data_IF_620302757984
#
_entry.id   IF_620302757984
#
_cell.length_a   1.000
_cell.length_b   1.000
_cell.length_c   1.000
_cell.angle_alpha   90.00
_cell.angle_beta   90.00
_cell.angle_gamma   90.00
#
_symmetry.space_group_name_H-M   'P 1'
#
loop_
_entity.id
_entity.type
_entity.pdbx_description
1 polymer ?
#
# COMPACT_ATOMS: atom_id res chain seq x y z
N UNK A 1 -21.35 19.14 -14.15
CA UNK A 1 -20.09 20.25 -13.98
C UNK A 1 -19.53 19.25 -12.96
N UNK A 2 -18.49 18.35 -13.42
CA UNK A 2 -17.67 17.62 -12.44
C UNK A 2 -17.37 18.63 -11.27
N UNK A 3 -17.61 18.06 -9.87
CA UNK A 3 -17.34 18.75 -8.60
C UNK A 3 -15.43 18.03 -8.45
N UNK A 4 -14.72 18.88 -8.05
CA UNK A 4 -13.29 19.02 -7.79
C UNK A 4 -13.14 18.94 -6.16
N UNK A 5 -12.81 18.03 -5.92
CA UNK A 5 -12.16 18.03 -4.10
C UNK A 5 -10.63 18.19 -4.11
N UNK A 6 -9.51 18.41 -3.56
CA UNK A 6 -8.10 18.55 -3.13
C UNK A 6 -7.97 18.66 -1.74
N UNK A 7 -7.09 17.92 -1.17
CA UNK A 7 -6.42 17.72 0.11
C UNK A 7 -4.59 17.28 0.20
N UNK A 8 -4.02 18.65 0.84
CA UNK A 8 -3.49 18.03 1.57
C UNK A 8 -3.11 17.68 3.27
N UNK A 9 -2.73 16.77 3.71
CA UNK A 9 -2.83 16.38 5.11
C UNK A 9 -1.43 15.95 5.72
N UNK A 10 -1.39 15.59 6.34
CA UNK A 10 -0.30 14.39 7.68
C UNK A 10 -0.59 13.46 8.13
N UNK A 11 -0.05 12.49 7.23
CA UNK A 11 -0.59 11.14 7.83
C UNK A 11 0.53 10.41 8.60
N UNK A 12 -0.23 10.16 9.82
CA UNK A 12 0.01 9.93 10.89
C UNK A 12 0.98 10.77 11.86
N UNK A 13 0.72 12.02 11.33
CA UNK A 13 1.28 13.00 11.93
C UNK A 13 2.36 13.54 11.35
N UNK A 14 3.05 12.98 10.60
CA UNK A 14 4.44 13.10 9.54
C UNK A 14 4.64 12.87 8.27
N UNK A 15 3.83 12.09 7.66
CA UNK A 15 3.77 11.40 6.35
C UNK A 15 3.25 12.50 5.19
N UNK A 16 3.85 13.00 4.47
CA UNK A 16 2.74 13.56 3.27
C UNK A 16 1.81 13.01 2.66
N UNK A 17 0.42 13.48 2.79
CA UNK A 17 -0.73 12.54 1.72
C UNK A 17 -0.99 14.34 1.36
N UNK A 18 -1.50 13.66 -0.65
CA UNK A 18 -2.24 14.43 -1.24
C UNK A 18 -3.24 13.44 -1.35
N UNK A 19 -4.49 14.44 -1.61
CA UNK A 19 -5.68 13.42 -2.82
C UNK A 19 -6.60 14.53 -3.31
N UNK A 20 -6.93 13.86 -4.52
CA UNK A 20 -7.66 14.41 -5.27
C UNK A 20 -9.06 13.58 -5.87
N UNK A 21 -10.09 14.37 -6.16
CA UNK A 21 -11.26 13.90 -6.91
C UNK A 21 -11.67 14.84 -7.46
N UNK A 22 -11.96 14.35 -8.72
CA UNK A 22 -13.44 14.10 -9.85
C UNK A 22 -14.54 13.63 -9.91
N UNK A 23 -15.41 14.17 -9.71
CA UNK A 23 -16.76 13.18 -9.98
C UNK A 23 -17.85 14.00 -10.08
N UNK A 24 -18.78 13.65 -10.73
CA UNK A 24 -20.55 14.52 -11.09
C UNK A 24 -21.47 14.16 -9.55
N UNK A 25 -21.61 15.19 -8.95
CA UNK A 25 -21.87 15.41 -7.71
C UNK A 25 -23.33 14.97 -7.85
N UNK A 26 -23.99 15.01 -9.61
CA UNK A 26 -25.37 14.78 -9.57
C UNK A 26 -25.53 13.40 -10.17
N UNK A 27 -24.82 12.41 -10.54
CA UNK A 27 -24.15 11.15 -10.90
C UNK A 27 -24.62 10.50 -9.71
N UNK A 28 -25.10 9.27 -9.76
CA UNK A 28 -24.74 8.08 -8.42
C UNK A 28 -23.58 7.33 -8.03
N UNK A 29 -22.33 8.05 -8.24
CA UNK A 29 -20.87 8.28 -8.24
C UNK A 29 -20.71 6.98 -9.27
N UNK A 30 -21.44 6.71 -10.77
CA UNK A 30 -20.96 5.95 -11.41
C UNK A 30 -19.47 6.40 -12.58
N UNK A 31 -19.62 7.88 -12.46
CA UNK A 31 -17.94 8.10 -13.12
C UNK A 31 -17.48 9.12 -12.00
N UNK A 32 -16.00 8.73 -11.97
CA UNK A 32 -15.33 9.40 -10.66
C UNK A 32 -13.89 9.28 -11.26
N UNK A 33 -12.59 10.07 -10.75
CA UNK A 33 -11.20 9.81 -11.04
C UNK A 33 -11.06 10.35 -9.55
N UNK A 34 -10.37 9.36 -8.97
CA UNK A 34 -9.57 9.58 -7.29
C UNK A 34 -8.44 9.04 -7.57
N UNK A 35 -7.54 9.79 -6.54
CA UNK A 35 -6.41 9.55 -6.64
C UNK A 35 -5.82 10.26 -4.93
N UNK A 36 -4.32 9.28 -4.73
CA UNK A 36 -4.24 9.86 -3.40
C UNK A 36 -2.44 9.14 -3.47
N UNK A 37 -1.72 9.71 -2.71
CA UNK A 37 -0.55 9.39 -2.45
C UNK A 37 0.16 10.35 -1.32
N UNK A 38 0.34 8.98 -0.47
CA UNK A 38 1.17 9.20 0.44
C UNK A 38 2.59 8.72 0.59
N UNK A 39 3.59 9.75 1.33
CA UNK A 39 5.21 9.35 1.10
C UNK A 39 5.70 9.77 2.35
N UNK A 40 6.85 9.02 2.29
CA UNK A 40 7.21 9.20 3.54
C UNK A 40 6.91 8.69 5.35
N UNK A 41 6.48 7.62 4.77
CA UNK A 41 5.71 6.80 6.08
C UNK A 41 6.36 6.33 6.63
N UNK A 42 6.99 6.24 8.11
CA UNK A 42 7.69 5.69 8.51
C UNK A 42 6.96 3.85 9.35
N UNK A 43 7.30 3.67 8.77
CA UNK A 43 6.87 2.03 8.94
C UNK A 43 6.28 1.47 10.22
N UNK A 44 7.35 1.88 11.19
CA UNK A 44 7.05 2.00 12.66
C UNK A 44 5.51 2.34 13.39
N UNK A 45 5.57 3.18 12.53
CA UNK A 45 4.18 4.07 12.95
C UNK A 45 2.97 3.45 12.34
N UNK A 46 3.10 2.30 11.32
CA UNK A 46 2.24 1.45 10.81
C UNK A 46 2.18 0.22 11.77
N UNK A 47 2.90 0.00 12.87
CA UNK A 47 2.59 -1.44 13.97
C UNK A 47 1.33 -1.80 14.05
N UNK A 48 0.34 -0.68 14.85
CA UNK A 48 -0.99 -0.99 15.22
C UNK A 48 -1.96 -1.65 14.05
N UNK A 49 -1.51 -1.27 12.97
CA UNK A 49 -2.12 -1.46 11.50
C UNK A 49 -1.60 -2.94 11.09
N UNK A 50 -0.20 -3.75 11.26
CA UNK A 50 0.35 -4.30 10.44
C UNK A 50 0.02 -5.74 11.54
N UNK A 51 -0.35 -4.82 12.68
CA UNK A 51 -0.11 -6.12 14.48
C UNK A 51 -1.50 -6.61 14.43
N UNK A 52 -2.70 -5.82 13.43
CA UNK A 52 -4.18 -6.18 13.42
C UNK A 52 -4.32 -7.14 12.65
N UNK A 53 -3.60 -6.61 11.34
CA UNK A 53 -4.36 -7.61 10.22
C UNK A 53 -3.40 -8.81 9.64
N UNK A 54 -1.77 -8.45 10.08
CA UNK A 54 -0.84 -9.30 9.21
C UNK A 54 -0.54 -9.54 10.32
N UNK A 55 -0.22 -9.42 11.70
CA UNK A 55 0.41 -10.19 12.89
C UNK A 55 1.46 -9.89 12.90
N UNK A 56 2.55 -8.91 12.63
CA UNK A 56 4.03 -8.49 12.51
C UNK A 56 3.94 -7.21 12.89
N UNK A 57 5.08 -6.92 13.69
CA UNK A 57 5.66 -5.35 13.67
C UNK A 57 6.74 -4.97 12.36
N UNK A 58 7.01 -3.84 12.42
CA UNK A 58 8.01 -3.05 11.66
C UNK A 58 8.76 -2.85 13.50
N UNK A 59 10.11 -3.15 13.09
CA UNK A 59 11.75 -2.52 13.85
C UNK A 59 11.90 -1.40 12.92
N UNK A 60 11.74 -1.15 11.37
CA UNK A 60 12.65 -0.05 10.88
C UNK A 60 11.75 -0.01 9.53
N UNK A 61 12.21 0.90 8.72
CA UNK A 61 11.98 1.19 7.07
C UNK A 61 10.69 2.50 7.08
N UNK A 62 10.04 2.73 5.56
CA UNK A 62 10.22 4.07 5.25
C UNK A 62 9.22 3.13 4.11
N UNK A 63 8.12 4.03 3.86
CA UNK A 63 7.07 3.49 2.81
C UNK A 63 6.13 4.50 1.66
N UNK A 64 6.24 4.75 0.42
CA UNK A 64 5.32 5.09 -0.05
C UNK A 64 3.97 4.28 -0.38
N UNK A 65 2.84 4.98 -0.55
CA UNK A 65 1.54 4.60 -1.21
C UNK A 65 0.90 5.49 -2.30
N UNK A 66 0.81 4.50 -3.49
CA UNK A 66 -0.18 5.74 -4.76
C UNK A 66 -1.56 5.03 -4.60
N UNK A 67 -2.51 5.39 -4.47
CA UNK A 67 -4.08 4.68 -5.15
C UNK A 67 -4.05 5.72 -6.42
N UNK A 68 -4.65 4.93 -7.43
CA UNK A 68 -5.84 5.37 -8.74
C UNK A 68 -6.47 4.59 -8.49
N UNK A 69 -7.93 5.52 -8.57
CA UNK A 69 -9.41 4.51 -9.04
C UNK A 69 -10.30 5.83 -9.50
N UNK A 70 -10.94 4.98 -10.80
CA UNK A 70 -11.59 5.88 -11.86
C UNK A 70 -12.97 4.57 -11.89
N UNK A 71 -14.22 5.48 -12.27
CA UNK A 71 -15.03 4.71 -12.85
C UNK A 71 -15.90 5.41 -14.00
N UNK A 72 -15.97 4.75 -14.73
CA UNK A 72 -16.65 4.86 -15.50
C UNK A 72 -18.18 4.05 -16.12
N UNK A 73 -19.16 5.42 -16.03
CA UNK A 73 -20.30 3.78 -16.07
C UNK A 73 -20.74 3.07 -15.17
N UNK A 74 -20.36 3.33 -14.52
CA UNK A 74 -20.02 2.66 -13.16
C UNK A 74 -18.83 1.22 -12.67
N UNK A 75 -18.20 1.18 -14.30
CA UNK A 75 -17.04 0.14 -14.28
C UNK A 75 -16.10 0.88 -13.70
N UNK A 76 -15.54 0.09 -12.56
CA UNK A 76 -14.13 0.49 -11.68
C UNK A 76 -13.00 -0.07 -12.27
N UNK A 77 -12.08 1.05 -12.51
CA UNK A 77 -10.46 0.33 -12.72
C UNK A 77 -9.64 1.26 -11.92
N UNK A 78 -8.31 0.46 -11.74
CA UNK A 78 -6.92 1.48 -10.81
C UNK A 78 -6.33 0.70 -10.35
N UNK A 79 -5.58 0.78 -9.82
CA UNK A 79 -4.64 0.38 -8.75
C UNK A 79 -4.19 1.03 -7.67
N UNK A 80 -3.62 0.14 -6.62
CA UNK A 80 -2.71 0.09 -5.41
C UNK A 80 -1.12 -0.15 -5.45
N UNK A 81 -0.43 0.39 -5.57
CA UNK A 81 0.85 0.53 -5.19
C UNK A 81 1.99 0.90 -3.95
N UNK A 82 1.75 0.21 -3.16
CA UNK A 82 3.05 0.28 -2.07
C UNK A 82 4.53 0.27 -2.84
N UNK A 83 5.16 0.84 -2.14
CA UNK A 83 6.87 1.12 -2.30
C UNK A 83 7.41 0.95 -0.56
N UNK A 84 7.98 -0.16 -0.34
CA UNK A 84 8.68 0.05 1.21
C UNK A 84 10.03 -0.25 0.79
N UNK A 85 10.51 0.43 1.38
CA UNK A 85 12.48 0.31 1.45
C UNK A 85 13.00 0.16 2.94
N UNK A 86 13.65 -0.59 2.94
CA UNK A 86 15.10 -0.53 4.31
C UNK A 86 14.40 -1.15 5.49
N UNK A 87 12.84 -1.89 5.31
CA UNK A 87 12.30 -2.66 6.15
C UNK A 87 12.96 -3.71 6.72
N UNK A 88 12.49 -3.22 7.96
CA UNK A 88 12.85 -4.66 9.52
C UNK A 88 11.93 -5.22 9.98
N UNK A 89 11.70 -6.29 10.06
CA UNK A 89 10.50 -6.83 11.18
C UNK A 89 10.60 -7.80 12.01
N UNK A 90 10.56 -7.78 13.12
CA UNK A 90 10.67 -7.96 14.67
C UNK A 90 10.41 -9.45 14.76
N UNK A 91 8.96 -9.57 14.68
CA UNK A 91 8.12 -10.98 14.84
C UNK A 91 8.18 -11.26 14.05
N UNK A 92 8.80 -11.57 12.75
CA UNK A 92 9.29 -11.98 11.22
C UNK A 92 10.08 -13.23 11.82
N UNK A 93 11.44 -13.02 12.92
CA UNK A 93 12.30 -14.14 12.48
C UNK A 93 11.82 -14.90 14.08
N UNK A 94 10.95 -14.95 14.54
CA UNK A 94 10.85 -15.68 15.76
C UNK A 94 9.52 -16.46 15.88
N UNK A 95 8.48 -16.41 14.78
CA UNK A 95 7.78 -17.05 14.32
C UNK A 95 8.24 -17.97 13.32
N UNK A 96 9.30 -17.64 12.69
CA UNK A 96 10.02 -18.58 11.50
C UNK A 96 10.55 -19.92 12.15
N UNK A 97 10.74 -19.63 13.44
CA UNK A 97 11.73 -21.20 14.33
C UNK A 97 10.31 -21.86 14.73
N UNK A 98 9.41 -21.29 15.14
CA UNK A 98 8.26 -22.12 16.01
C UNK A 98 7.16 -22.80 14.36
N UNK A 99 7.38 -24.33 14.45
CA UNK A 99 7.02 -25.20 12.97
C UNK A 99 5.72 -25.42 13.31
N UNK A 100 4.85 -24.49 13.79
CA UNK A 100 3.49 -24.55 13.65
C UNK A 100 2.45 -23.54 12.99
N UNK A 101 3.29 -22.53 12.12
CA UNK A 101 3.02 -21.03 11.06
C UNK A 101 3.08 -21.26 10.06
N UNK A 102 3.69 -22.72 9.36
CA UNK A 102 4.28 -22.30 8.02
C UNK A 102 3.23 -22.00 6.93
N UNK A 103 2.27 -21.61 6.63
CA UNK A 103 1.37 -21.15 5.76
C UNK A 103 1.80 -19.77 5.71
N UNK A 104 2.28 -18.86 6.63
CA UNK A 104 2.73 -17.10 6.30
C UNK A 104 3.96 -17.31 6.15
N UNK A 105 4.97 -17.97 6.38
CA UNK A 105 6.22 -17.89 5.26
C UNK A 105 6.24 -18.39 4.26
N UNK A 106 5.54 -19.11 3.79
CA UNK A 106 5.12 -19.65 2.39
C UNK A 106 4.90 -17.95 1.43
N UNK A 107 3.68 -17.46 2.16
CA UNK A 107 2.93 -16.26 1.51
C UNK A 107 3.91 -15.21 1.03
N UNK A 108 5.24 -15.40 2.06
CA UNK A 108 6.22 -13.93 1.98
C UNK A 108 7.79 -14.34 1.26
N UNK A 109 7.55 -16.06 1.39
CA UNK A 109 8.93 -16.55 0.33
C UNK A 109 8.34 -16.47 -1.16
N UNK A 110 6.53 -16.44 -1.12
CA UNK A 110 6.16 -16.55 -2.44
C UNK A 110 6.11 -14.58 -2.81
N UNK A 111 6.04 -13.96 -1.71
CA UNK A 111 5.70 -12.17 -2.57
C UNK A 111 7.21 -12.27 -2.90
N UNK A 112 8.39 -12.56 -1.93
CA UNK A 112 9.56 -12.38 -2.33
C UNK A 112 10.41 -12.70 -3.37
N UNK A 113 9.95 -14.60 -3.83
CA UNK A 113 10.07 -14.97 -4.77
C UNK A 113 9.93 -14.66 -6.44
N UNK A 114 8.50 -14.29 -6.36
CA UNK A 114 7.30 -13.71 -6.67
C UNK A 114 7.58 -12.21 -7.76
N UNK A 115 8.77 -11.49 -6.71
CA UNK A 115 9.15 -10.02 -7.42
C UNK A 115 9.90 -10.15 -8.24
N UNK A 116 10.73 -11.06 -9.21
CA UNK A 116 11.70 -11.51 -10.11
C UNK A 116 11.33 -10.06 -11.62
N UNK A 117 10.29 -10.11 -11.51
CA UNK A 117 9.99 -8.96 -12.72
C UNK A 117 9.55 -7.33 -12.29
N UNK A 118 9.29 -6.72 -11.53
CA UNK A 118 9.06 -5.64 -10.68
C UNK A 118 10.71 -5.08 -9.99
N UNK A 119 11.64 -4.47 -10.83
CA UNK A 119 12.83 -3.65 -10.30
C UNK A 119 13.77 -4.48 -9.15
N UNK A 120 14.66 -5.26 -9.72
CA UNK A 120 15.88 -5.80 -8.97
C UNK A 120 17.11 -4.39 -9.24
N UNK A 121 16.98 -3.65 -8.10
CA UNK A 121 17.67 -2.50 -7.73
C UNK A 121 18.51 -3.29 -6.45
N UNK A 122 19.14 -4.44 -6.55
CA UNK A 122 19.41 -5.16 -5.26
C UNK A 122 20.58 -4.66 -4.76
N UNK A 123 20.35 -3.43 -3.94
CA UNK A 123 21.24 -2.93 -3.38
C UNK A 123 20.62 -2.36 -1.88
N UNK A 124 19.11 -2.31 -1.77
CA UNK A 124 18.57 -1.66 -0.99
C UNK A 124 17.28 -2.02 -0.46
N UNK A 125 17.19 -2.76 0.46
CA UNK A 125 15.85 -4.04 0.74
C UNK A 125 14.55 -3.15 0.49
N UNK A 126 14.35 -2.72 -0.76
CA UNK A 126 13.20 -2.39 -1.19
C UNK A 126 12.31 -2.93 -2.28
N UNK A 127 10.69 -2.69 -2.06
CA UNK A 127 9.90 -3.58 -2.24
C UNK A 127 8.97 -2.89 -3.01
N UNK A 128 8.08 -3.20 -4.07
CA UNK A 128 7.48 -2.44 -4.75
C UNK A 128 6.46 -3.48 -5.76
N UNK A 129 5.31 -3.46 -5.22
CA UNK A 129 3.85 -4.22 -5.62
C UNK A 129 2.92 -3.51 -5.93
N UNK A 130 2.25 -4.05 -7.07
CA UNK A 130 0.99 -3.47 -7.68
C UNK A 130 -0.25 -4.32 -7.68
N UNK A 131 -1.63 -3.97 -7.13
CA UNK A 131 -2.76 -4.74 -7.00
C UNK A 131 -3.59 -3.85 -8.18
N UNK A 132 -4.24 -4.99 -9.15
CA UNK A 132 -5.08 -4.03 -9.91
C UNK A 132 -6.26 -3.78 -9.02
N UNK A 133 -6.88 -3.14 -9.38
CA UNK A 133 -8.31 -2.75 -9.18
C UNK A 133 -9.71 -3.00 -10.34
N UNK A 134 -10.27 -3.99 -10.22
CA UNK A 134 -11.45 -4.08 -11.09
C UNK A 134 -12.57 -4.74 -10.43
N UNK A 135 -14.16 -3.82 -10.85
CA UNK A 135 -15.17 -4.04 -10.62
C UNK A 135 -16.07 -3.70 -11.23
#
# INVERSE_FOLDING_TARGET
RDAEFKGKARLLGHADLESTARFDPFSNFEDFDFRLRATGIQLKKLNDFSSAYAKFDFNAGDGDVVIEAQANKGQLSGYIKPLLRNVDVFNWQQDVQNKDKGVFRSIWEALVGTSETVLKNQRENQFATRVDLSG
#
